data_IF_514511222895
#
_entry.id   IF_514511222895
#
_cell.length_a   1.000
_cell.length_b   1.000
_cell.length_c   1.000
_cell.angle_alpha   90.00
_cell.angle_beta   90.00
_cell.angle_gamma   90.00
#
_symmetry.space_group_name_H-M   'P 1'
#
loop_
_entity.id
_entity.type
_entity.pdbx_description
1 polymer ?
#
# COMPACT_ATOMS: atom_id res chain seq x y z
N UNK A 1 6.01 12.95 5.88
CA UNK A 1 4.67 12.95 5.11
C UNK A 1 4.83 11.98 4.10
N UNK A 2 6.09 12.29 3.28
CA UNK A 2 6.39 11.10 2.32
C UNK A 2 5.91 9.85 2.70
N UNK A 3 6.79 9.24 3.76
CA UNK A 3 6.33 7.99 4.75
C UNK A 3 5.27 7.23 4.84
N UNK A 4 4.19 8.62 5.18
CA UNK A 4 2.87 8.09 4.66
C UNK A 4 1.97 7.62 3.45
N UNK A 5 2.49 8.89 2.68
CA UNK A 5 1.79 8.58 1.35
C UNK A 5 2.63 7.20 1.11
N UNK A 6 3.90 6.58 1.14
CA UNK A 6 4.85 5.71 0.91
C UNK A 6 3.79 4.55 1.43
N UNK A 7 3.02 4.21 2.42
CA UNK A 7 2.77 3.47 3.24
C UNK A 7 1.13 3.44 2.84
N UNK A 8 0.45 4.54 2.96
CA UNK A 8 -1.28 4.37 2.35
C UNK A 8 -1.43 4.12 0.95
N UNK A 9 -0.30 4.81 0.26
CA UNK A 9 -0.89 4.30 -1.65
C UNK A 9 -0.51 2.93 -1.94
N UNK A 10 0.46 2.08 -1.52
CA UNK A 10 0.13 0.77 -1.95
C UNK A 10 -1.00 -0.15 -1.60
N UNK A 11 -1.02 0.24 0.13
CA UNK A 11 -2.18 -0.25 -0.26
C UNK A 11 -3.43 -0.58 -0.32
N UNK A 12 -3.97 0.98 -0.73
CA UNK A 12 -5.05 0.77 -1.51
C UNK A 12 -5.28 0.67 -3.01
N UNK A 13 -4.13 0.74 -3.37
CA UNK A 13 -3.80 -0.05 -4.79
C UNK A 13 -4.16 -1.43 -5.14
N UNK A 14 -3.54 -2.10 -4.39
CA UNK A 14 -3.73 -3.97 -4.14
C UNK A 14 -4.97 -3.59 -4.00
N UNK A 15 -6.19 -3.20 -3.01
CA UNK A 15 -7.04 -2.89 -2.79
C UNK A 15 -7.98 -3.21 -4.24
N UNK A 16 -8.42 -1.84 -4.70
CA UNK A 16 -8.50 -1.78 -6.35
C UNK A 16 -8.28 -2.79 -7.18
N UNK A 17 -6.82 -3.10 -7.23
CA UNK A 17 -6.78 -4.55 -8.26
C UNK A 17 -7.77 -5.41 -7.94
N UNK A 18 -7.61 -5.85 -6.18
CA UNK A 18 -8.22 -7.11 -5.53
C UNK A 18 -9.75 -7.01 -6.57
N UNK A 19 -10.41 -5.98 -5.91
CA UNK A 19 -12.07 -5.47 -6.78
C UNK A 19 -11.85 -5.75 -8.00
N UNK A 20 -11.15 -5.21 -8.74
CA UNK A 20 -10.72 -5.85 -10.35
C UNK A 20 -10.86 -6.89 -10.91
N UNK A 21 -10.06 -7.40 -10.04
CA UNK A 21 -9.67 -9.05 -10.65
C UNK A 21 -10.89 -9.90 -10.22
N UNK A 22 -11.64 -9.30 -9.16
CA UNK A 22 -12.85 -10.29 -8.34
C UNK A 22 -14.09 -10.07 -9.66
N UNK A 23 -13.85 -8.39 -10.09
CA UNK A 23 -15.08 -8.36 -11.03
C UNK A 23 -14.90 -9.00 -12.60
N UNK A 24 -13.82 -8.83 -12.86
CA UNK A 24 -13.19 -10.45 -14.13
C UNK A 24 -13.13 -11.69 -13.91
N UNK A 25 -13.34 -12.16 -12.46
CA UNK A 25 -13.45 -13.63 -12.61
C UNK A 25 -12.36 -14.38 -12.74
N UNK A 26 -12.27 -15.54 -13.57
CA UNK A 26 -11.14 -16.18 -13.32
C UNK A 26 -9.91 -15.69 -14.84
N UNK A 27 -10.86 -14.59 -15.53
CA UNK A 27 -10.00 -13.95 -16.35
C UNK A 27 -8.85 -12.70 -15.78
N UNK A 28 -9.15 -12.94 -14.80
CA UNK A 28 -8.63 -11.58 -13.89
C UNK A 28 -7.12 -11.96 -13.43
N UNK A 29 -7.11 -13.22 -12.81
CA UNK A 29 -5.79 -14.15 -12.09
C UNK A 29 -5.36 -14.51 -13.29
N UNK A 30 -5.47 -14.28 -14.38
CA UNK A 30 -5.28 -15.08 -15.88
C UNK A 30 -4.32 -14.07 -17.10
N UNK A 31 -3.09 -14.47 -17.13
CA UNK A 31 -2.24 -13.72 -17.84
C UNK A 31 -3.16 -13.06 -19.00
N UNK A 32 -4.41 -12.92 -19.36
CA UNK A 32 -5.34 -12.21 -20.33
C UNK A 32 -5.53 -10.88 -19.67
N UNK A 33 -5.23 -10.49 -18.62
CA UNK A 33 -5.32 -9.22 -18.07
C UNK A 33 -3.80 -8.57 -17.92
N UNK A 34 -3.68 -7.30 -17.60
CA UNK A 34 -2.31 -6.92 -16.86
C UNK A 34 -2.50 -6.99 -15.65
N UNK A 35 -3.86 -7.49 -14.64
CA UNK A 35 -4.42 -7.64 -13.61
C UNK A 35 -3.65 -8.41 -12.44
N UNK A 36 -3.21 -9.45 -12.43
CA UNK A 36 -2.17 -10.37 -12.31
C UNK A 36 -1.04 -9.93 -11.64
N UNK A 37 -0.53 -9.09 -12.95
CA UNK A 37 1.20 -8.92 -13.01
C UNK A 37 0.75 -7.34 -11.98
N UNK A 38 0.11 -6.46 -12.40
CA UNK A 38 -0.14 -5.32 -11.44
C UNK A 38 0.15 -5.72 -10.04
N UNK A 39 -1.18 -6.60 -9.76
CA UNK A 39 -1.29 -6.67 -7.98
C UNK A 39 0.08 -7.08 -7.36
N UNK A 40 1.21 -8.55 -7.98
CA UNK A 40 1.90 -8.95 -7.49
C UNK A 40 3.32 -7.70 -7.51
N UNK A 41 3.21 -6.63 -8.36
CA UNK A 41 3.89 -5.14 -8.69
C UNK A 41 3.80 -4.58 -7.41
N UNK A 42 2.74 -4.41 -7.30
CA UNK A 42 2.39 -3.43 -5.75
C UNK A 42 2.30 -3.85 -4.54
N UNK A 43 2.15 -5.09 -4.85
CA UNK A 43 2.63 -6.19 -3.40
C UNK A 43 4.49 -6.37 -2.89
N UNK A 44 5.02 -6.02 -4.08
CA UNK A 44 6.22 -5.75 -3.82
C UNK A 44 6.86 -4.54 -3.24
N UNK A 45 6.06 -3.71 -3.81
CA UNK A 45 6.22 -2.08 -3.11
C UNK A 45 6.03 -2.08 -2.08
N UNK A 46 5.38 -2.76 -1.00
CA UNK A 46 5.09 -2.69 0.08
C UNK A 46 6.36 -3.07 0.92
N UNK A 47 7.11 -3.81 0.31
CA UNK A 47 8.08 -4.22 0.85
C UNK A 47 9.10 -3.20 0.43
N UNK A 48 9.45 -2.84 -0.69
CA UNK A 48 10.52 -1.98 -1.19
C UNK A 48 10.34 -0.44 -0.64
N UNK A 49 11.98 -0.08 -0.50
CA UNK A 49 12.15 1.30 0.50
C UNK A 49 11.34 1.61 1.81
N UNK A 50 11.40 0.05 2.65
CA UNK A 50 10.85 0.01 3.79
C UNK A 50 9.52 -0.81 4.04
N UNK A 51 9.14 -1.60 4.72
CA UNK A 51 7.98 -1.69 5.55
C UNK A 51 6.99 -1.58 5.44
N UNK A 52 5.48 -1.11 5.53
CA UNK A 52 4.09 -0.01 5.54
C UNK A 52 4.81 0.16 7.03
N UNK A 53 5.15 -0.83 8.14
CA UNK A 53 4.96 -0.82 9.50
C UNK A 53 5.86 -0.21 10.11
N UNK A 54 7.38 0.10 9.22
CA UNK A 54 8.35 1.30 9.79
C UNK A 54 7.93 2.26 8.92
N UNK A 55 7.36 2.75 8.17
CA UNK A 55 6.70 3.97 7.71
C UNK A 55 5.58 4.71 8.79
N UNK A 56 4.88 3.62 9.35
CA UNK A 56 3.40 3.64 10.23
C UNK A 56 4.19 4.05 11.23
N UNK A 57 5.34 3.25 12.14
CA UNK A 57 6.40 3.91 13.33
C UNK A 57 6.68 5.33 12.91
N UNK A 58 7.27 5.94 12.16
CA UNK A 58 7.67 6.89 11.92
C UNK A 58 6.78 8.27 11.93
N UNK A 59 5.44 7.85 11.05
CA UNK A 59 4.30 8.89 11.23
C UNK A 59 3.76 8.49 12.71
N UNK A 60 4.03 7.70 13.19
CA UNK A 60 3.52 7.70 14.94
C UNK A 60 3.90 8.22 15.58
N UNK A 61 5.20 7.79 15.71
CA UNK A 61 6.85 8.90 16.35
C UNK A 61 6.43 10.51 16.46
N UNK A 62 6.04 10.49 15.36
CA UNK A 62 6.65 12.84 14.98
C UNK A 62 4.98 12.93 15.21
N UNK A 63 3.74 12.34 15.23
CA UNK A 63 2.33 12.38 15.71
C UNK A 63 2.23 12.81 17.29
N UNK A 64 3.01 11.34 17.73
CA UNK A 64 3.45 11.65 19.43
C UNK A 64 3.85 12.95 19.66
N UNK A 65 5.20 13.36 19.17
CA UNK A 65 5.89 14.22 19.70
C UNK A 65 5.66 15.56 19.12
N UNK A 66 4.75 15.64 18.47
CA UNK A 66 3.92 16.94 18.04
C UNK A 66 3.09 16.87 19.21
N UNK A 67 2.27 16.26 19.84
CA UNK A 67 1.29 16.39 20.62
C UNK A 67 1.45 16.30 22.12
N UNK A 68 3.05 16.08 22.55
CA UNK A 68 3.71 16.85 23.24
C UNK A 68 4.57 17.89 23.42
N UNK A 69 4.51 18.70 21.99
CA UNK A 69 4.69 19.87 21.95
C UNK A 69 4.11 21.12 22.65
N UNK A 70 2.64 20.46 22.20
CA UNK A 70 1.47 21.61 22.38
C UNK A 70 0.90 21.12 24.05
N UNK A 71 1.44 20.38 24.86
CA UNK A 71 1.26 20.44 26.63
C UNK A 71 2.20 21.31 26.48
#
# INVERSE_FOLDING_TARGET
WVSAVKAMVPERVCQIIDQAIQIHGATGVSQWTPLADMYTSQRTLRLADGPDEVHHMVVGRAEIARYQRQK
#
